data_IF_310227616733
#
_entry.id   IF_310227616733
#
_cell.length_a   1.000
_cell.length_b   1.000
_cell.length_c   1.000
_cell.angle_alpha   90.00
_cell.angle_beta   90.00
_cell.angle_gamma   90.00
#
_symmetry.space_group_name_H-M   'P 1'
#
loop_
_entity.id
_entity.type
_entity.pdbx_description
1 polymer ?
#
# COMPACT_ATOMS: atom_id res chain seq x y z
N UNK A 1 -14.27 6.43 6.03
CA UNK A 1 -14.79 7.35 4.82
C UNK A 1 -16.21 8.06 5.15
N UNK A 2 -17.14 8.73 4.40
CA UNK A 2 -18.25 8.44 4.14
C UNK A 2 -19.43 7.56 4.10
N UNK A 3 -18.88 6.15 3.72
CA UNK A 3 -20.04 5.08 3.42
C UNK A 3 -19.47 3.87 4.04
N UNK A 4 -18.43 4.26 4.72
CA UNK A 4 -18.10 3.09 5.61
C UNK A 4 -16.11 2.88 6.26
N UNK A 5 -15.89 2.13 7.14
CA UNK A 5 -15.07 2.35 7.82
C UNK A 5 -13.94 0.91 7.81
N UNK A 6 -13.04 0.92 7.48
CA UNK A 6 -11.98 -0.24 7.74
C UNK A 6 -10.65 -0.32 8.23
N UNK A 7 -10.08 -1.05 9.43
CA UNK A 7 -9.34 -0.75 9.94
C UNK A 7 -8.29 -2.14 9.91
N UNK A 8 -6.87 -2.43 9.37
CA UNK A 8 -5.92 -3.37 9.18
C UNK A 8 -5.05 -2.66 10.42
N UNK A 9 -5.06 -3.84 11.25
CA UNK A 9 -3.36 -3.79 12.10
C UNK A 9 -3.03 -5.09 12.21
N UNK A 10 -2.43 -5.64 13.14
CA UNK A 10 -1.01 -6.59 13.36
C UNK A 10 0.00 -5.77 13.11
N UNK A 11 0.74 -6.41 13.37
CA UNK A 11 2.20 -6.24 13.56
C UNK A 11 2.96 -6.39 12.14
N UNK A 12 2.57 -6.50 11.01
CA UNK A 12 2.87 -6.06 9.82
C UNK A 12 1.41 -5.86 8.74
N UNK A 13 0.45 -5.17 9.68
CA UNK A 13 -0.68 -5.00 8.66
C UNK A 13 -1.10 -6.02 7.95
N UNK A 14 -1.10 -7.25 8.81
CA UNK A 14 -2.21 -8.76 8.53
C UNK A 14 -2.98 -8.88 9.14
N UNK A 15 -3.92 -8.54 9.48
CA UNK A 15 -5.18 -8.39 10.15
C UNK A 15 -6.10 -7.54 9.97
N UNK A 16 -7.31 -7.74 9.28
CA UNK A 16 -8.48 -7.01 9.27
C UNK A 16 -9.25 -7.02 10.64
N UNK A 17 -9.31 -5.41 11.30
CA UNK A 17 -9.61 -5.35 12.95
C UNK A 17 -11.07 -4.76 12.63
N UNK A 18 -11.33 -4.00 11.90
CA UNK A 18 -12.62 -3.55 11.49
C UNK A 18 -13.10 -3.57 9.85
N UNK A 19 -14.25 -3.75 9.24
CA UNK A 19 -14.98 -3.81 8.29
C UNK A 19 -16.22 -3.44 7.90
N UNK A 20 -16.64 -2.49 7.66
CA UNK A 20 -18.10 -1.97 7.75
C UNK A 20 -18.27 -0.81 6.61
N UNK A 21 -19.48 -1.21 5.81
CA UNK A 21 -19.87 -0.57 4.37
C UNK A 21 -21.06 -0.65 4.09
N UNK A 22 -21.81 0.55 3.80
CA UNK A 22 -22.84 1.08 3.34
C UNK A 22 -23.51 -0.32 2.86
N UNK A 23 -22.79 -0.66 1.41
CA UNK A 23 -23.11 -1.16 0.77
C UNK A 23 -22.35 -2.54 0.86
N UNK A 24 -22.63 -3.97 1.26
CA UNK A 24 -22.66 -5.18 1.18
C UNK A 24 -21.98 -5.63 -0.48
N UNK A 25 -20.79 -6.37 -0.46
CA UNK A 25 -19.92 -6.89 -1.36
C UNK A 25 -20.02 -8.69 -1.48
N UNK A 26 -19.73 -9.00 -2.48
CA UNK A 26 -19.80 -10.32 -2.76
C UNK A 26 -18.63 -11.13 -1.19
N UNK A 27 -17.62 -10.21 -1.72
CA UNK A 27 -16.54 -10.79 -0.72
C UNK A 27 -16.18 -10.71 0.46
N UNK A 28 -17.73 -9.78 1.08
CA UNK A 28 -17.10 -9.52 2.52
C UNK A 28 -17.12 -10.54 3.24
N UNK A 29 -18.16 -11.45 2.83
CA UNK A 29 -18.24 -12.57 3.79
C UNK A 29 -17.02 -13.66 3.84
N UNK A 30 -15.90 -13.46 3.49
CA UNK A 30 -14.48 -13.86 2.94
C UNK A 30 -13.49 -13.21 3.68
N UNK A 31 -14.00 -11.76 3.84
CA UNK A 31 -12.73 -10.55 4.19
C UNK A 31 -11.74 -11.25 5.26
N UNK A 32 -12.27 -12.06 6.19
CA UNK A 32 -11.34 -12.57 7.16
C UNK A 32 -10.53 -13.57 6.66
N UNK A 33 -10.56 -13.87 5.97
CA UNK A 33 -9.63 -15.34 4.74
C UNK A 33 -8.35 -14.41 4.46
N UNK A 34 -8.23 -12.60 4.34
CA UNK A 34 -7.31 -12.18 3.82
C UNK A 34 -6.53 -12.03 5.31
N UNK A 35 -6.55 -12.30 6.39
CA UNK A 35 -5.90 -11.88 7.37
C UNK A 35 -5.12 -13.25 7.64
N UNK A 36 -3.54 -12.82 8.09
CA UNK A 36 -2.88 -14.22 8.08
C UNK A 36 -1.47 -13.85 8.91
N UNK A 37 -1.16 -14.86 9.31
CA UNK A 37 -0.13 -15.29 10.26
C UNK A 37 1.12 -15.27 9.83
N UNK A 38 2.12 -14.36 10.56
CA UNK A 38 2.94 -14.34 10.11
C UNK A 38 4.19 -14.62 11.01
N UNK A 39 5.21 -14.87 10.75
CA UNK A 39 6.82 -15.23 11.41
C UNK A 39 7.34 -13.97 11.77
N UNK A 40 7.30 -13.08 10.13
CA UNK A 40 8.15 -12.13 9.43
C UNK A 40 7.55 -11.03 9.25
N UNK A 41 7.95 -9.83 9.06
CA UNK A 41 7.41 -8.74 8.57
C UNK A 41 7.96 -8.47 7.10
N UNK A 42 8.66 -9.64 6.78
CA UNK A 42 9.03 -9.54 5.28
C UNK A 42 8.08 -10.57 4.42
N UNK A 43 7.11 -11.36 4.71
CA UNK A 43 5.73 -11.90 4.40
C UNK A 43 6.23 -12.57 3.32
N UNK A 44 5.22 -12.10 2.32
CA UNK A 44 5.36 -13.27 1.00
C UNK A 44 5.87 -12.67 -0.24
N UNK A 45 6.05 -11.14 -0.36
CA UNK A 45 6.05 -10.26 -1.06
C UNK A 45 7.31 -10.25 -2.47
N UNK A 46 8.15 -10.66 -2.37
CA UNK A 46 9.49 -10.61 -3.02
C UNK A 46 9.17 -12.17 -4.06
N UNK A 47 8.92 -13.28 -3.81
CA UNK A 47 8.60 -14.10 -5.16
C UNK A 47 6.95 -13.53 -5.76
N UNK A 48 6.16 -12.68 -5.63
CA UNK A 48 5.60 -12.32 -6.50
C UNK A 48 6.20 -10.77 -7.53
N UNK A 49 6.79 -10.01 -6.44
CA UNK A 49 7.50 -8.68 -7.40
C UNK A 49 8.52 -9.41 -8.24
N UNK A 50 9.49 -10.44 -7.98
CA UNK A 50 10.93 -11.29 -9.21
C UNK A 50 9.69 -11.37 -9.96
N UNK A 51 8.20 -11.84 -9.73
CA UNK A 51 7.63 -12.20 -11.03
C UNK A 51 6.85 -11.85 -12.04
N UNK A 52 6.85 -10.68 -11.75
CA UNK A 52 6.37 -8.98 -12.25
C UNK A 52 7.67 -8.39 -12.81
N UNK A 53 8.81 -8.74 -12.47
CA UNK A 53 10.09 -8.30 -13.42
C UNK A 53 10.23 -8.88 -14.43
N UNK A 54 10.09 -10.99 -13.98
CA UNK A 54 10.39 -11.61 -15.35
C UNK A 54 9.17 -11.39 -16.24
N UNK A 55 8.01 -10.99 -16.29
CA UNK A 55 6.75 -11.13 -16.90
C UNK A 55 6.93 -9.58 -17.64
N UNK A 56 7.67 -8.74 -17.56
CA UNK A 56 8.00 -7.24 -18.16
C UNK A 56 8.85 -7.67 -18.88
N UNK A 57 10.52 -8.57 -18.03
CA UNK A 57 11.51 -7.79 -19.65
C UNK A 57 11.12 -9.89 -20.11
N UNK A 58 9.79 -10.32 -20.48
CA UNK A 58 9.30 -11.04 -21.34
C UNK A 58 8.56 -10.45 -22.11
N UNK A 59 7.87 -9.14 -22.23
CA UNK A 59 6.98 -8.31 -22.43
C UNK A 59 5.40 -9.12 -22.33
N UNK A 60 4.90 -9.59 -21.24
CA UNK A 60 4.54 -10.02 -21.03
C UNK A 60 3.12 -9.01 -19.51
N UNK A 61 3.66 -8.00 -19.49
CA UNK A 61 3.23 -7.49 -18.19
C UNK A 61 3.92 -6.01 -18.20
N UNK A 62 3.16 -5.04 -17.48
CA UNK A 62 3.91 -3.68 -17.47
C UNK A 62 4.40 -3.57 -15.77
N UNK A 63 5.77 -2.98 -15.49
CA UNK A 63 6.16 -2.61 -14.08
C UNK A 63 4.93 -2.55 -13.73
N UNK A 64 4.83 -3.42 -12.49
CA UNK A 64 3.66 -2.99 -11.32
C UNK A 64 4.41 -2.01 -10.40
N UNK A 65 5.41 -1.74 -10.30
CA UNK A 65 6.80 -0.29 -9.69
C UNK A 65 7.11 -0.03 -10.55
N UNK A 66 7.21 1.12 -11.13
CA UNK A 66 8.17 1.63 -11.97
C UNK A 66 9.08 2.99 -11.23
N UNK A 67 10.48 3.36 -11.73
CA UNK A 67 11.07 4.51 -11.05
C UNK A 67 10.00 5.78 -11.00
N UNK A 68 9.16 5.93 -12.10
CA UNK A 68 8.10 7.21 -11.61
C UNK A 68 6.75 7.14 -10.56
N UNK A 69 6.22 5.61 -10.27
CA UNK A 69 5.44 5.12 -9.22
C UNK A 69 6.69 5.97 -7.77
N UNK A 70 7.79 4.91 -8.19
CA UNK A 70 8.32 5.44 -6.39
C UNK A 70 9.04 6.65 -6.43
N UNK A 71 8.66 7.36 -7.52
CA UNK A 71 8.86 8.81 -7.14
C UNK A 71 7.51 9.26 -6.34
N UNK A 72 6.77 8.99 -6.08
CA UNK A 72 5.41 9.63 -5.78
C UNK A 72 5.71 9.69 -4.20
N UNK A 73 5.78 7.76 -3.24
CA UNK A 73 6.37 8.01 -2.05
C UNK A 73 7.55 8.95 -1.55
N UNK A 74 8.19 8.74 -2.30
CA UNK A 74 9.52 9.50 -2.23
C UNK A 74 8.85 11.32 -1.91
N UNK A 75 8.10 11.62 -2.94
CA UNK A 75 7.79 13.15 -2.80
C UNK A 75 7.27 13.70 -1.70
N UNK A 76 6.67 12.40 -1.07
CA UNK A 76 5.64 12.70 0.49
C UNK A 76 6.94 12.41 1.39
N UNK A 77 7.98 11.66 1.28
CA UNK A 77 9.07 11.32 2.69
C UNK A 77 9.65 12.59 2.15
N UNK A 78 9.77 13.53 1.44
CA UNK A 78 10.60 14.74 0.93
C UNK A 78 10.05 15.62 2.22
N UNK A 79 8.51 15.83 1.30
CA UNK A 79 7.78 16.76 2.24
C UNK A 79 7.73 16.44 3.53
N UNK A 80 7.41 15.76 4.20
CA UNK A 80 7.20 15.11 5.64
C UNK A 80 8.84 15.42 6.63
N UNK A 81 9.80 15.70 5.48
CA UNK A 81 11.24 15.72 6.16
C UNK A 81 11.34 17.57 6.26
N UNK A 82 10.71 18.22 4.97
CA UNK A 82 11.06 19.42 4.91
C UNK A 82 9.84 20.31 5.68
N UNK A 83 9.09 19.52 6.38
CA UNK A 83 7.89 19.95 7.39
C UNK A 83 8.56 19.81 8.37
N UNK A 84 9.03 18.49 8.86
CA UNK A 84 9.41 18.57 10.82
C UNK A 84 10.89 19.34 10.17
N UNK A 85 11.51 19.94 9.33
CA UNK A 85 12.71 20.76 9.28
C UNK A 85 12.60 22.19 9.70
N UNK A 86 11.26 22.34 9.10
CA UNK A 86 10.70 24.05 9.37
C UNK A 86 9.73 24.21 9.85
N UNK A 87 9.10 23.63 10.68
CA UNK A 87 7.61 23.68 11.38
C UNK A 87 6.50 24.37 10.74
N UNK A 88 6.61 23.99 9.32
CA UNK A 88 5.40 24.70 8.93
C UNK A 88 4.88 23.03 7.55
N UNK A 89 3.20 23.66 7.04
CA UNK A 89 2.83 22.77 6.44
C UNK A 89 3.59 22.80 4.88
N UNK A 90 3.93 21.72 4.60
CA UNK A 90 4.30 21.74 2.67
C UNK A 90 3.76 20.89 1.57
N UNK A 91 2.95 21.46 0.75
CA UNK A 91 2.39 21.35 -0.18
C UNK A 91 2.65 20.54 -1.36
N UNK A 92 1.95 19.61 -1.65
CA UNK A 92 2.30 18.97 -3.06
C UNK A 92 1.60 19.55 -4.27
N UNK A 93 2.58 19.06 -5.39
CA UNK A 93 3.55 18.64 -5.85
C UNK A 93 4.48 19.23 -5.13
N UNK A 94 6.02 18.51 -5.18
CA UNK A 94 6.86 19.73 -4.52
C UNK A 94 7.69 20.21 -6.05
N UNK A 95 7.34 20.05 -7.78
CA UNK A 95 7.91 20.58 -8.32
C UNK A 95 6.72 20.31 -9.36
N UNK A 96 6.40 21.99 -10.34
CA UNK A 96 5.43 21.60 -11.50
C UNK A 96 5.72 21.87 -12.57
#
# INVERSE_FOLDING_TARGET
>A
GEKGTARVGGVAVNKIEHWEFEDKQDYDGQIQDASYDTTSVYGFGHPFYYKNIIDVLQGKAEPETDGREGLKSLEVLIAAYLSARDGRTVSLPLEY
#
